data_IF_008265539050
#
_entry.id   IF_008265539050
#
_cell.length_a   1.000
_cell.length_b   1.000
_cell.length_c   1.000
_cell.angle_alpha   90.00
_cell.angle_beta   90.00
_cell.angle_gamma   90.00
#
_symmetry.space_group_name_H-M   'P 1'
#
loop_
_entity.id
_entity.type
_entity.pdbx_description
1 polymer ?
#
# COMPACT_ATOMS: atom_id res chain seq x y z
N UNK A 1 -7.85 -16.24 21.02
CA UNK A 1 -7.50 -15.14 20.55
C UNK A 1 -7.15 -14.99 18.98
N UNK A 2 -8.24 -14.41 18.37
CA UNK A 2 -8.04 -14.05 16.79
C UNK A 2 -6.52 -13.71 16.88
N UNK A 3 -5.78 -14.10 16.27
CA UNK A 3 -4.57 -13.77 15.78
C UNK A 3 -4.92 -11.94 14.44
N UNK A 4 -4.61 -11.28 14.93
CA UNK A 4 -4.33 -10.47 14.35
C UNK A 4 -3.72 -10.52 12.72
N UNK A 5 -4.35 -11.05 11.33
CA UNK A 5 -3.82 -11.08 10.22
C UNK A 5 -2.68 -9.76 10.22
N UNK A 6 -1.75 -10.48 8.94
CA UNK A 6 -1.10 -9.16 8.36
C UNK A 6 -1.72 -8.04 8.05
N UNK A 7 -0.66 -7.03 8.26
CA UNK A 7 -1.15 -5.63 7.86
C UNK A 7 -0.26 -5.37 6.87
N UNK A 8 -0.87 -4.52 5.61
CA UNK A 8 0.05 -4.32 4.44
C UNK A 8 -0.24 -2.78 4.15
N UNK A 9 0.33 -2.11 3.90
CA UNK A 9 0.13 -0.27 3.13
C UNK A 9 0.07 -0.25 2.00
N UNK A 10 -0.91 0.06 1.10
CA UNK A 10 -1.07 0.47 -0.42
C UNK A 10 -0.12 1.35 -0.42
N UNK A 11 0.97 2.26 -1.09
CA UNK A 11 1.49 2.60 -1.61
C UNK A 11 1.07 3.88 -2.60
N UNK A 12 0.01 4.28 -2.09
CA UNK A 12 -1.33 5.11 -3.29
C UNK A 12 -1.58 6.76 -2.55
N UNK A 13 -1.88 7.70 -2.90
CA UNK A 13 -2.73 8.88 -2.88
C UNK A 13 -3.81 8.63 -3.61
N UNK A 14 -4.28 7.86 -4.42
CA UNK A 14 -5.59 7.49 -5.30
C UNK A 14 -6.54 6.56 -4.03
N UNK A 15 -7.23 6.77 -3.49
CA UNK A 15 -8.31 6.27 -2.20
C UNK A 15 -9.02 5.77 -3.21
N UNK A 16 -9.67 5.77 -4.54
CA UNK A 16 -10.15 4.72 -5.45
C UNK A 16 -9.41 3.22 -5.83
N UNK A 17 -8.28 3.42 -5.73
CA UNK A 17 -7.53 2.58 -5.59
C UNK A 17 -7.37 1.29 -4.45
N UNK A 18 -7.16 2.34 -3.18
CA UNK A 18 -7.50 2.10 -1.86
C UNK A 18 -8.96 0.92 -1.90
N UNK A 19 -10.23 1.79 -2.16
CA UNK A 19 -11.39 0.79 -2.21
C UNK A 19 -10.95 -0.30 -2.88
N UNK A 20 -10.97 -0.34 -4.18
CA UNK A 20 -11.04 -1.16 -5.39
C UNK A 20 -9.46 -2.51 -3.96
N UNK A 21 -8.80 -1.78 -3.33
CA UNK A 21 -8.26 -3.15 -3.37
C UNK A 21 -8.76 -3.90 -1.86
N UNK A 22 -9.04 -2.88 -1.16
CA UNK A 22 -9.83 -3.94 0.04
C UNK A 22 -10.81 -4.46 -0.14
N UNK A 23 -11.93 -4.02 -1.29
CA UNK A 23 -12.68 -4.63 -1.68
C UNK A 23 -12.09 -6.16 -2.65
N UNK A 24 -11.07 -6.62 -3.13
CA UNK A 24 -10.24 -7.57 -3.74
C UNK A 24 -9.91 -8.56 -2.69
N UNK A 25 -9.55 -7.81 -1.40
CA UNK A 25 -8.90 -8.64 -0.68
C UNK A 25 -9.68 -9.20 0.43
N UNK A 26 -10.89 -8.45 1.03
CA UNK A 26 -11.88 -8.84 1.54
C UNK A 26 -12.59 -10.34 1.09
N UNK A 27 -12.70 -10.21 -0.14
CA UNK A 27 -12.64 -12.14 -0.55
C UNK A 27 -11.70 -13.24 -0.76
N UNK A 28 -10.61 -12.21 -1.46
CA UNK A 28 -9.33 -13.22 -1.29
C UNK A 28 -8.75 -13.60 -0.10
N UNK A 29 -8.24 -12.41 0.49
CA UNK A 29 -7.35 -13.14 1.90
C UNK A 29 -8.40 -12.02 3.39
N UNK A 30 -9.41 -12.50 3.32
CA UNK A 30 -9.90 -11.69 4.81
C UNK A 30 -9.50 -10.99 6.19
N UNK A 31 -8.70 -12.03 6.44
CA UNK A 31 -7.55 -11.47 7.43
C UNK A 31 -6.23 -10.75 7.03
N UNK A 32 -6.29 -10.06 6.25
CA UNK A 32 -5.31 -9.03 5.98
C UNK A 32 -6.29 -7.55 6.26
N UNK A 33 -5.32 -6.83 6.87
CA UNK A 33 -5.72 -5.02 7.02
C UNK A 33 -5.01 -4.54 5.83
N UNK A 34 -6.21 -4.08 5.07
CA UNK A 34 -4.97 -2.87 3.51
C UNK A 34 -5.28 -1.33 4.16
N UNK A 35 -3.76 -0.85 4.58
CA UNK A 35 -4.16 0.73 4.75
C UNK A 35 -3.54 1.47 3.57
N UNK A 36 -3.95 2.83 3.81
CA UNK A 36 -3.78 3.81 2.48
C UNK A 36 -2.24 4.73 3.36
N UNK A 37 -1.73 5.62 2.35
CA UNK A 37 -1.01 6.73 2.69
C UNK A 37 -1.90 7.52 3.64
N UNK A 38 -2.77 7.77 3.75
CA UNK A 38 -3.20 8.56 4.90
C UNK A 38 -3.94 7.84 6.02
N UNK A 39 -3.57 6.60 6.31
CA UNK A 39 -3.44 5.74 7.53
C UNK A 39 -1.97 5.92 7.75
N UNK A 40 -0.90 6.12 7.85
CA UNK A 40 0.69 6.26 7.83
C UNK A 40 1.00 7.58 8.29
N UNK A 41 2.46 7.60 8.69
CA UNK A 41 2.82 9.11 9.21
C UNK A 41 3.06 9.05 7.74
N UNK A 42 2.98 10.86 7.67
CA UNK A 42 3.27 11.28 5.76
C UNK A 42 4.55 11.98 6.21
N UNK A 43 5.23 11.12 4.54
CA UNK A 43 6.38 11.44 4.16
C UNK A 43 6.38 11.55 2.34
N UNK A 44 7.88 11.92 1.77
CA UNK A 44 7.50 12.58 0.72
C UNK A 44 7.63 11.75 -0.64
N UNK A 45 6.43 11.91 -1.37
CA UNK A 45 6.78 11.26 -2.61
C UNK A 45 7.98 10.91 -3.15
N UNK A 46 8.31 9.32 -3.43
CA UNK A 46 9.95 9.49 -4.13
C UNK A 46 9.67 9.60 -5.62
N UNK A 47 10.62 9.99 -6.49
CA UNK A 47 10.79 10.34 -7.51
C UNK A 47 10.02 9.12 -8.51
N UNK A 48 10.15 9.42 -9.38
CA UNK A 48 9.72 7.93 -10.68
C UNK A 48 10.87 8.20 -11.75
N UNK A 49 11.82 7.31 -11.00
CA UNK A 49 13.27 7.26 -12.16
C UNK A 49 13.27 6.25 -13.25
N UNK A 50 12.12 4.99 -12.82
CA UNK A 50 12.34 3.88 -13.50
C UNK A 50 11.83 4.06 -15.23
N UNK A 51 12.42 3.60 -16.06
CA UNK A 51 11.44 3.40 -17.60
C UNK A 51 10.38 2.88 -17.63
N UNK A 52 10.21 2.18 -16.64
CA UNK A 52 8.86 1.11 -16.12
C UNK A 52 8.17 1.67 -15.33
N UNK A 53 6.38 1.52 -15.50
CA UNK A 53 5.79 1.04 -14.71
C UNK A 53 5.79 0.26 -13.21
N UNK A 54 6.41 -1.14 -13.47
CA UNK A 54 7.10 -1.78 -12.31
C UNK A 54 7.96 -1.45 -11.66
N UNK A 55 8.88 -0.93 -12.26
CA UNK A 55 10.00 -0.18 -11.82
C UNK A 55 9.48 0.38 -10.90
N UNK A 56 8.90 2.08 -11.28
CA UNK A 56 8.56 2.70 -10.50
C UNK A 56 7.33 2.36 -8.89
N UNK A 57 6.55 1.25 -9.55
CA UNK A 57 6.14 0.60 -8.42
C UNK A 57 6.55 0.55 -7.31
N UNK A 58 7.71 -0.79 -7.41
CA UNK A 58 8.57 -1.18 -6.65
C UNK A 58 8.85 0.34 -5.72
N UNK A 59 9.72 1.19 -6.59
CA UNK A 59 10.31 2.30 -5.76
C UNK A 59 9.53 2.88 -4.93
N UNK A 60 8.00 3.19 -5.70
CA UNK A 60 6.87 3.39 -4.36
C UNK A 60 6.76 2.93 -3.31
N UNK A 61 6.63 1.40 -3.54
CA UNK A 61 6.43 0.06 -2.30
C UNK A 61 8.17 -0.08 -1.02
N UNK A 62 9.29 0.21 -1.85
CA UNK A 62 10.38 0.68 -0.80
C UNK A 62 10.33 1.91 -0.01
N UNK A 63 10.19 3.16 -0.46
CA UNK A 63 9.59 4.08 -0.09
C UNK A 63 8.64 3.98 1.04
N UNK A 64 7.78 3.52 0.76
CA UNK A 64 7.03 3.41 1.76
C UNK A 64 6.63 2.32 2.82
N UNK A 65 7.84 1.60 2.31
CA UNK A 65 8.46 0.56 3.34
C UNK A 65 9.36 0.67 4.54
N UNK A 66 10.21 2.14 3.90
CA UNK A 66 11.50 2.82 4.71
C UNK A 66 10.32 3.89 5.28
N UNK A 67 9.70 4.24 5.40
CA UNK A 67 8.42 5.35 5.98
C UNK A 67 7.84 4.84 6.96
N UNK A 68 7.46 3.98 6.95
CA UNK A 68 5.86 2.91 7.98
C UNK A 68 6.75 2.05 8.87
#
# INVERSE_FOLDING_TARGET
>A
MTESGPVVVLATNNAKKLVELRRVMASAAPAVTVLGLADVAPYPEPAETEPSFAGNAVLKAQACTEAT
#
